data_IF_613401599929
#
_entry.id   IF_613401599929
#
_cell.length_a   1.000
_cell.length_b   1.000
_cell.length_c   1.000
_cell.angle_alpha   90.00
_cell.angle_beta   90.00
_cell.angle_gamma   90.00
#
_symmetry.space_group_name_H-M   'P 1'
#
loop_
_entity.id
_entity.type
_entity.pdbx_description
1 polymer ?
#
# COMPACT_ATOMS: atom_id res chain seq x y z
N UNK A 1 10.72 58.47 32.36
CA UNK A 1 10.89 57.25 32.43
C UNK A 1 9.96 56.39 32.44
N UNK A 2 9.50 55.99 30.86
CA UNK A 2 8.45 55.01 30.33
C UNK A 2 9.09 54.00 29.94
N UNK A 3 9.06 52.94 30.90
CA UNK A 3 9.43 51.51 30.39
C UNK A 3 8.61 50.91 29.99
N UNK A 4 7.96 50.86 28.83
CA UNK A 4 6.66 49.94 27.90
C UNK A 4 7.45 48.52 27.66
N UNK A 5 7.49 47.64 28.76
CA UNK A 5 7.19 46.18 28.73
C UNK A 5 6.20 45.87 27.66
N UNK A 6 6.79 45.56 26.56
CA UNK A 6 6.50 44.40 25.44
C UNK A 6 6.12 43.21 26.20
N UNK A 7 5.09 42.71 26.67
CA UNK A 7 4.68 41.23 27.05
C UNK A 7 4.19 41.09 25.60
N UNK A 8 5.25 39.84 24.98
CA UNK A 8 5.13 39.28 23.92
C UNK A 8 4.17 38.41 23.98
N UNK A 9 2.70 38.80 23.88
CA UNK A 9 1.46 37.71 23.75
C UNK A 9 2.29 36.25 22.99
N UNK A 10 2.18 35.21 24.35
CA UNK A 10 2.70 33.48 23.69
C UNK A 10 1.20 33.59 22.99
N UNK A 11 1.51 33.65 20.98
CA UNK A 11 0.67 32.56 19.92
C UNK A 11 0.17 31.62 21.01
N UNK A 12 -1.07 31.03 21.19
CA UNK A 12 -1.67 30.35 21.68
C UNK A 12 -2.04 29.24 20.18
N UNK A 13 -1.54 27.97 20.00
CA UNK A 13 -1.96 27.09 19.06
C UNK A 13 -2.93 26.78 19.11
N UNK A 14 -3.89 26.88 18.40
CA UNK A 14 -5.28 26.25 18.44
C UNK A 14 -5.17 24.74 17.62
N UNK A 15 -5.10 23.68 18.26
CA UNK A 15 -4.64 22.40 17.76
C UNK A 15 -6.43 21.89 17.49
N UNK A 16 -7.74 22.37 17.61
CA UNK A 16 -8.70 22.05 17.49
C UNK A 16 -9.10 21.82 15.68
N UNK A 17 -8.51 22.84 15.04
CA UNK A 17 -8.64 23.39 13.55
C UNK A 17 -7.55 22.07 12.48
N UNK A 18 -6.38 21.14 13.27
CA UNK A 18 -5.35 20.48 12.38
C UNK A 18 -6.02 19.24 12.92
N UNK A 19 -6.93 18.39 14.26
CA UNK A 19 -7.50 17.63 14.28
C UNK A 19 -8.78 17.21 13.40
N UNK A 20 -9.29 16.03 13.12
CA UNK A 20 -10.22 15.77 12.18
C UNK A 20 -11.34 15.38 13.05
N UNK A 21 -12.86 15.94 13.18
CA UNK A 21 -13.40 15.55 14.36
C UNK A 21 -13.45 14.06 14.74
N UNK A 22 -13.24 13.11 14.14
CA UNK A 22 -13.78 12.01 14.61
C UNK A 22 -12.45 11.18 15.07
N UNK A 23 -11.26 12.11 15.65
CA UNK A 23 -10.05 11.82 16.57
C UNK A 23 -10.09 12.71 17.46
N UNK A 24 -10.80 13.12 17.84
CA UNK A 24 -11.19 14.30 19.23
C UNK A 24 -11.10 13.02 20.66
N UNK A 25 -12.19 11.97 20.41
CA UNK A 25 -11.53 11.25 21.37
C UNK A 25 -10.49 10.68 21.20
N UNK A 26 -9.65 9.91 20.79
CA UNK A 26 -8.43 9.24 20.65
C UNK A 26 -7.32 10.42 21.25
N UNK A 27 -7.56 11.56 20.86
CA UNK A 27 -6.90 13.36 21.14
C UNK A 27 -6.40 13.01 22.50
N UNK A 28 -8.14 12.50 23.01
CA UNK A 28 -8.61 13.17 24.82
C UNK A 28 -7.86 12.11 25.37
N UNK A 29 -8.19 10.76 24.91
CA UNK A 29 -7.74 9.31 25.54
C UNK A 29 -6.54 9.37 25.72
N UNK A 30 -5.19 9.65 24.87
CA UNK A 30 -4.04 9.55 24.57
C UNK A 30 -3.60 10.55 25.55
N UNK A 31 -4.08 11.81 25.74
CA UNK A 31 -3.47 12.75 26.76
C UNK A 31 -3.63 12.36 27.87
N UNK A 32 -4.71 11.71 28.46
CA UNK A 32 -4.97 11.15 29.30
C UNK A 32 -4.17 10.04 29.85
N UNK A 33 -3.65 9.33 28.99
CA UNK A 33 -2.65 8.13 28.78
C UNK A 33 -3.46 7.07 29.33
N UNK A 34 -4.93 6.74 29.12
CA UNK A 34 -5.96 5.63 29.15
C UNK A 34 -5.62 4.61 28.56
N UNK A 35 -5.10 4.19 27.87
CA UNK A 35 -4.57 3.20 27.09
C UNK A 35 -3.70 3.18 26.43
N UNK A 36 -2.30 2.30 26.43
CA UNK A 36 -0.91 2.34 25.81
C UNK A 36 -1.14 2.10 24.09
N UNK A 37 -2.08 1.29 23.82
CA UNK A 37 -2.20 1.18 22.73
C UNK A 37 -3.55 1.30 21.53
N UNK A 38 -3.04 2.21 20.83
CA UNK A 38 -4.19 2.81 19.71
C UNK A 38 -3.98 2.16 18.39
N UNK A 39 -5.31 1.60 18.09
CA UNK A 39 -4.94 0.48 16.43
C UNK A 39 -5.79 1.74 15.62
N UNK A 40 -5.41 2.42 14.63
CA UNK A 40 -5.88 3.43 14.07
C UNK A 40 -6.39 2.79 12.83
N UNK A 41 -6.95 1.95 12.26
CA UNK A 41 -7.82 1.93 10.92
C UNK A 41 -8.33 3.02 9.92
N UNK A 42 -8.62 3.12 8.99
CA UNK A 42 -9.70 3.42 8.14
C UNK A 42 -9.02 3.57 6.95
N UNK A 43 -9.90 4.49 5.66
CA UNK A 43 -10.08 4.42 4.27
C UNK A 43 -8.57 5.18 4.16
N UNK A 44 -8.75 5.44 2.79
CA UNK A 44 -7.55 6.82 2.63
C UNK A 44 -8.32 8.37 2.42
N UNK A 45 -7.41 9.04 3.10
CA UNK A 45 -7.88 10.28 2.96
C UNK A 45 -8.24 10.65 4.43
N UNK A 46 -8.29 9.35 5.43
CA UNK A 46 -8.65 9.34 6.68
C UNK A 46 -8.14 9.89 7.65
N UNK A 47 -7.61 10.91 7.49
CA UNK A 47 -6.27 11.39 8.36
C UNK A 47 -5.45 10.78 9.54
N UNK A 48 -5.87 9.50 9.46
CA UNK A 48 -4.74 8.89 10.77
C UNK A 48 -3.51 9.26 10.68
N UNK A 49 -2.66 9.04 9.46
CA UNK A 49 -1.37 9.78 9.42
C UNK A 49 -0.86 10.65 9.74
N UNK A 50 -2.11 11.72 9.70
CA UNK A 50 -2.00 13.16 9.78
C UNK A 50 -2.14 13.57 11.75
N UNK A 51 -2.75 12.86 12.07
CA UNK A 51 -3.30 12.76 13.45
C UNK A 51 -2.01 12.37 13.96
N UNK A 52 -1.65 11.42 14.07
CA UNK A 52 -0.59 10.63 14.35
C UNK A 52 1.35 11.25 14.38
N UNK A 53 1.51 11.53 13.57
CA UNK A 53 2.79 12.15 12.68
C UNK A 53 2.68 13.71 12.73
N UNK A 54 1.47 14.15 12.56
CA UNK A 54 1.11 15.73 12.40
C UNK A 54 1.41 16.17 13.40
N UNK A 55 0.29 15.21 14.32
CA UNK A 55 -0.03 16.49 15.76
C UNK A 55 0.33 15.34 17.49
N UNK A 56 -0.09 14.13 17.02
CA UNK A 56 -0.03 13.45 18.64
C UNK A 56 1.44 13.53 18.49
N UNK A 57 2.70 13.46 17.71
CA UNK A 57 4.27 13.09 18.05
C UNK A 57 4.61 14.48 18.36
N UNK A 58 4.09 15.29 17.59
CA UNK A 58 5.08 16.72 18.07
C UNK A 58 4.31 17.70 19.28
N UNK A 59 3.35 17.56 19.49
CA UNK A 59 2.25 17.97 20.97
C UNK A 59 3.01 16.82 22.12
N UNK A 60 3.26 15.92 22.46
CA UNK A 60 4.32 14.82 23.19
C UNK A 60 5.45 14.88 23.37
N UNK A 61 6.21 15.54 22.43
CA UNK A 61 7.35 15.80 22.43
C UNK A 61 7.51 17.33 23.17
N UNK A 62 6.74 18.08 23.04
CA UNK A 62 6.40 19.40 23.78
C UNK A 62 5.96 19.64 25.06
N UNK A 63 5.40 18.64 25.58
CA UNK A 63 5.14 18.36 27.02
C UNK A 63 5.52 17.59 27.28
N UNK A 64 6.36 16.67 27.30
CA UNK A 64 7.30 15.86 28.16
C UNK A 64 8.50 16.12 27.57
N UNK A 65 9.33 16.46 28.04
CA UNK A 65 10.91 16.93 27.68
C UNK A 65 11.43 15.59 27.70
N UNK A 66 11.31 14.56 28.60
CA UNK A 66 12.22 13.29 28.92
C UNK A 66 11.94 12.37 27.52
N UNK A 67 11.00 12.34 26.77
CA UNK A 67 10.23 11.63 25.75
C UNK A 67 11.18 11.33 23.99
N UNK A 68 11.29 10.65 23.81
CA UNK A 68 12.28 10.67 22.45
C UNK A 68 10.77 9.74 21.75
N UNK A 69 10.41 10.05 20.62
CA UNK A 69 9.64 9.27 19.33
C UNK A 69 10.27 8.33 18.95
N UNK A 70 10.10 7.28 18.05
CA UNK A 70 10.14 5.97 17.12
C UNK A 70 9.16 6.28 15.88
N UNK A 71 9.32 6.37 15.19
CA UNK A 71 8.44 5.79 13.96
C UNK A 71 8.90 4.61 12.89
N UNK A 72 8.19 3.83 12.82
CA UNK A 72 8.79 2.05 12.21
C UNK A 72 8.04 2.09 11.16
N UNK A 73 8.60 1.53 9.72
CA UNK A 73 7.71 1.31 8.54
C UNK A 73 8.64 -0.56 8.90
N UNK A 74 7.68 -1.23 7.59
CA UNK A 74 7.81 -2.66 7.21
C UNK A 74 9.00 -2.94 6.74
N UNK A 75 9.10 -1.76 5.34
CA UNK A 75 10.34 -1.03 4.48
C UNK A 75 11.14 0.37 4.67
N UNK A 76 12.15 0.46 5.29
CA UNK A 76 12.97 1.33 5.81
C UNK A 76 13.29 2.42 4.45
N UNK A 77 13.34 1.73 3.39
CA UNK A 77 13.86 3.26 2.08
C UNK A 77 12.13 3.82 1.89
N UNK A 78 11.10 3.53 2.48
CA UNK A 78 10.16 4.26 1.96
C UNK A 78 9.52 5.61 3.16
N UNK A 79 10.70 5.21 4.39
CA UNK A 79 10.08 6.29 5.43
C UNK A 79 10.72 8.12 5.18
N UNK A 80 11.49 8.09 4.08
CA UNK A 80 12.36 9.65 3.07
C UNK A 80 10.94 10.12 2.54
N UNK A 81 10.09 9.36 2.06
CA UNK A 81 9.16 9.44 0.88
C UNK A 81 7.78 10.06 1.96
N UNK A 82 7.45 9.41 2.78
CA UNK A 82 6.25 8.95 3.62
C UNK A 82 6.42 9.79 5.31
N UNK A 83 6.39 8.95 6.13
CA UNK A 83 6.71 9.67 7.27
C UNK A 83 6.99 10.45 8.14
N UNK A 84 8.64 10.85 7.29
CA UNK A 84 9.22 12.13 7.53
C UNK A 84 8.64 13.28 7.15
N UNK A 85 7.98 13.07 6.00
CA UNK A 85 7.35 14.85 5.48
C UNK A 85 6.02 14.58 6.17
N UNK A 86 5.69 13.45 6.21
CA UNK A 86 4.37 14.00 6.93
C UNK A 86 4.39 14.51 8.57
N UNK A 87 5.40 14.52 9.45
CA UNK A 87 6.26 15.22 10.31
C UNK A 87 5.96 16.88 10.22
N UNK A 88 7.38 16.58 9.52
CA UNK A 88 7.40 17.92 9.24
C UNK A 88 6.04 18.50 8.40
N UNK A 89 5.80 18.05 7.70
CA UNK A 89 4.02 19.05 7.62
C UNK A 89 3.02 19.58 8.61
N UNK A 90 3.36 18.19 9.40
CA UNK A 90 2.64 18.86 11.29
C UNK A 90 3.47 19.91 11.83
N UNK A 91 4.54 19.74 12.10
CA UNK A 91 5.80 20.83 12.68
C UNK A 91 5.34 22.64 11.65
N UNK A 92 5.48 22.55 10.74
CA UNK A 92 4.91 23.67 9.95
C UNK A 92 3.46 23.84 10.44
N UNK A 93 2.33 22.76 10.03
CA UNK A 93 0.87 23.03 10.34
C UNK A 93 0.92 24.12 11.98
N UNK A 94 1.81 23.57 12.62
CA UNK A 94 1.67 23.83 13.86
C UNK A 94 2.30 25.14 14.02
N UNK A 95 3.50 25.67 12.84
CA UNK A 95 4.30 26.73 13.21
C UNK A 95 5.31 27.17 14.45
N UNK A 96 5.90 25.92 14.05
CA UNK A 96 6.74 25.28 14.41
C UNK A 96 8.15 24.53 14.31
N UNK A 97 8.07 24.22 13.07
CA UNK A 97 8.79 23.64 12.61
C UNK A 97 10.73 24.43 12.71
N UNK A 98 10.94 25.56 12.94
CA UNK A 98 12.08 26.37 13.13
C UNK A 98 12.44 25.89 14.47
N UNK A 99 11.67 25.25 15.19
CA UNK A 99 12.51 24.95 16.52
C UNK A 99 12.61 23.53 16.20
N UNK A 100 12.85 22.76 15.50
CA UNK A 100 13.78 21.69 15.13
C UNK A 100 14.43 21.73 13.72
N UNK A 101 15.48 20.72 13.86
CA UNK A 101 16.57 20.44 13.10
C UNK A 101 16.03 18.71 12.43
N UNK A 102 15.83 19.07 11.08
CA UNK A 102 15.54 17.88 10.20
C UNK A 102 16.95 17.33 9.43
N UNK A 103 17.25 15.88 9.47
CA UNK A 103 17.89 15.53 9.18
C UNK A 103 17.67 14.43 8.14
N UNK A 104 18.25 14.18 6.71
CA UNK A 104 17.48 13.04 5.90
C UNK A 104 18.07 12.12 5.80
N UNK A 105 19.57 11.95 6.16
CA UNK A 105 20.30 11.14 6.55
C UNK A 105 21.10 10.53 7.39
N UNK A 106 21.19 9.73 8.48
CA UNK A 106 20.51 8.65 8.57
C UNK A 106 18.91 9.70 8.40
N UNK A 107 18.22 9.57 8.35
CA UNK A 107 17.15 10.51 8.95
C UNK A 107 16.53 10.29 10.36
N UNK A 108 15.94 11.66 10.95
CA UNK A 108 16.20 12.14 11.95
C UNK A 108 15.32 13.78 12.28
N UNK A 109 14.61 13.58 13.13
CA UNK A 109 14.24 15.11 13.73
C UNK A 109 14.61 15.06 14.96
N UNK A 110 15.23 16.44 15.06
CA UNK A 110 15.26 16.48 17.13
C UNK A 110 15.18 18.13 17.19
N UNK A 111 14.22 18.18 18.28
CA UNK A 111 13.69 19.77 19.00
C UNK A 111 14.89 20.05 19.11
N UNK A 112 15.41 21.29 19.15
CA UNK A 112 16.60 22.30 19.12
C UNK A 112 16.57 22.83 20.75
N UNK A 113 15.43 22.95 21.56
CA UNK A 113 15.52 23.49 23.01
C UNK A 113 16.26 22.24 23.75
N UNK A 114 15.22 20.74 23.42
CA UNK A 114 15.55 19.58 24.74
C UNK A 114 16.54 18.71 24.22
N UNK A 115 16.92 18.87 22.81
CA UNK A 115 17.73 17.63 22.35
C UNK A 115 16.82 16.75 22.15
N UNK A 116 15.75 16.75 22.44
CA UNK A 116 14.52 15.14 22.02
C UNK A 116 14.48 14.91 20.16
N UNK A 117 14.69 13.17 20.16
CA UNK A 117 14.78 13.20 18.57
C UNK A 117 13.31 12.59 18.72
N UNK A 118 12.98 12.52 17.07
CA UNK A 118 12.15 11.57 16.35
C UNK A 118 13.01 10.81 15.35
N UNK A 119 13.12 9.69 15.43
CA UNK A 119 13.96 8.22 14.76
C UNK A 119 13.21 7.49 14.47
N UNK A 120 13.71 7.43 12.98
CA UNK A 120 12.88 6.70 11.56
C UNK A 120 13.54 5.04 11.74
N UNK A 121 13.27 3.92 11.79
CA UNK A 121 14.07 2.81 11.33
C UNK A 121 12.97 1.88 10.49
N UNK A 122 13.20 1.49 9.33
CA UNK A 122 12.45 -0.07 9.08
C UNK A 122 12.97 -1.48 9.35
N UNK A 123 12.22 -2.52 9.23
CA UNK A 123 12.07 -3.56 10.43
C UNK A 123 12.55 -4.88 9.43
N UNK A 124 13.00 -4.17 7.80
CA UNK A 124 13.79 -4.29 7.04
C UNK A 124 15.29 -5.11 7.43
N UNK A 125 15.40 -4.32 8.62
CA UNK A 125 16.84 -4.08 9.29
C UNK A 125 16.67 -4.21 11.16
N UNK A 126 15.84 -5.21 11.51
CA UNK A 126 15.92 -5.03 13.10
C UNK A 126 16.70 -4.77 14.15
N UNK A 127 18.27 -5.12 13.14
CA UNK A 127 19.54 -5.10 14.61
C UNK A 127 19.58 -3.54 14.79
N UNK A 128 18.95 -2.54 13.87
CA UNK A 128 19.03 -0.92 13.94
C UNK A 128 18.67 -0.54 14.82
N UNK A 129 17.14 -1.35 15.22
CA UNK A 129 16.27 -1.08 16.42
C UNK A 129 16.67 -1.56 17.43
N UNK A 130 17.58 -2.18 17.46
CA UNK A 130 18.23 -3.13 18.84
C UNK A 130 19.19 -2.04 19.51
N UNK A 131 20.11 -1.02 18.56
CA UNK A 131 21.16 -0.47 18.70
C UNK A 131 20.71 0.63 19.41
N UNK A 132 19.48 1.20 19.28
CA UNK A 132 19.23 2.59 19.79
C UNK A 132 19.73 2.91 21.23
N UNK A 133 20.55 3.95 20.93
CA UNK A 133 21.37 4.68 22.25
C UNK A 133 20.95 6.04 21.97
N UNK A 134 19.76 6.61 23.15
CA UNK A 134 19.32 8.00 23.23
C UNK A 134 20.28 8.85 24.23
N UNK A 135 20.23 9.79 23.84
CA UNK A 135 21.57 10.98 24.92
C UNK A 135 20.93 11.08 26.10
N UNK A 136 19.40 10.73 25.87
CA UNK A 136 18.99 11.32 28.23
C UNK A 136 17.72 10.52 27.61
N UNK A 137 16.50 10.24 28.84
CA UNK A 137 15.19 10.18 28.82
C UNK A 137 14.85 8.64 28.25
N UNK A 138 13.52 8.21 27.75
CA UNK A 138 13.14 7.26 27.44
C UNK A 138 12.56 7.52 26.01
N UNK A 139 12.04 5.97 25.05
CA UNK A 139 11.36 6.10 23.97
C UNK A 139 9.87 6.09 24.78
N UNK A 140 9.10 7.15 24.76
CA UNK A 140 7.71 7.53 25.38
C UNK A 140 6.61 7.35 24.62
N UNK A 141 6.96 7.10 22.91
CA UNK A 141 5.85 7.01 21.99
C UNK A 141 6.49 6.34 20.78
N UNK A 142 6.07 5.20 20.03
CA UNK A 142 6.07 4.66 19.44
C UNK A 142 4.94 4.65 18.06
N UNK A 143 5.55 4.81 16.36
CA UNK A 143 4.23 4.51 15.78
C UNK A 143 4.66 4.10 14.67
N UNK A 144 3.88 2.79 14.44
CA UNK A 144 3.72 1.67 13.59
C UNK A 144 2.58 2.19 12.24
N UNK A 145 3.83 2.52 11.03
CA UNK A 145 3.02 3.05 10.15
C UNK A 145 2.83 1.81 8.83
N UNK A 146 1.78 1.80 8.67
CA UNK A 146 0.97 0.48 7.62
C UNK A 146 1.19 -0.81 8.61
N UNK A 147 0.85 -0.44 9.41
CA UNK A 147 0.53 -2.06 10.29
C UNK A 147 -0.04 -3.13 9.81
N UNK A 148 -0.72 -3.04 9.00
CA UNK A 148 -0.82 -4.53 8.49
C UNK A 148 0.33 -5.44 7.56
N UNK A 149 1.30 -4.42 7.30
CA UNK A 149 2.22 -5.02 6.86
C UNK A 149 3.65 -5.42 7.34
N UNK A 150 3.63 -5.69 8.85
CA UNK A 150 4.22 -6.21 9.46
C UNK A 150 4.08 -7.70 9.31
N UNK A 151 4.56 -8.76 9.83
CA UNK A 151 4.51 -10.44 9.80
C UNK A 151 3.37 -10.41 10.96
N UNK A 152 2.88 -9.73 12.07
CA UNK A 152 2.16 -10.20 13.13
C UNK A 152 2.69 -9.25 14.49
N UNK A 153 1.51 -9.41 15.67
CA UNK A 153 2.20 -8.99 16.92
C UNK A 153 3.22 -9.44 17.29
N UNK A 154 3.83 -11.00 17.29
CA UNK A 154 5.14 -11.27 17.79
C UNK A 154 6.65 -10.13 17.27
N UNK A 155 5.86 -9.87 15.97
CA UNK A 155 7.29 -9.07 15.52
C UNK A 155 7.32 -7.75 15.81
N UNK A 156 5.81 -7.08 16.16
CA UNK A 156 5.73 -6.14 17.27
C UNK A 156 6.39 -6.23 18.62
N UNK A 157 5.96 -7.26 19.14
CA UNK A 157 6.34 -7.28 20.81
C UNK A 157 8.13 -7.24 20.84
N UNK A 158 8.51 -8.12 19.87
CA UNK A 158 9.79 -8.47 19.86
C UNK A 158 10.57 -6.98 19.73
N UNK A 159 9.99 -5.99 18.90
CA UNK A 159 10.54 -4.58 19.08
C UNK A 159 10.00 -3.69 19.77
N UNK A 160 9.17 -3.68 20.39
CA UNK A 160 8.56 -3.04 21.49
C UNK A 160 9.36 -3.60 22.94
N UNK A 161 9.30 -4.36 23.23
CA UNK A 161 10.79 -5.28 24.47
C UNK A 161 11.81 -4.15 24.13
N UNK A 162 12.80 -4.15 23.01
CA UNK A 162 14.07 -3.26 22.54
C UNK A 162 13.32 -1.97 22.85
N UNK A 163 12.33 -1.13 22.65
CA UNK A 163 12.19 0.13 22.57
C UNK A 163 11.69 0.43 24.19
N UNK A 164 11.16 0.03 24.45
CA UNK A 164 10.33 0.39 25.37
C UNK A 164 10.97 0.17 27.24
N UNK A 165 12.11 0.72 27.21
CA UNK A 165 13.02 0.33 28.03
C UNK A 165 12.60 1.91 29.17
N UNK A 166 12.68 1.51 30.44
CA UNK A 166 14.10 3.06 31.67
C UNK A 166 12.35 3.90 31.84
N UNK A 167 11.37 4.22 30.98
CA UNK A 167 10.56 4.87 31.47
C UNK A 167 9.58 4.74 32.12
N UNK A 168 8.49 5.44 32.62
CA UNK A 168 7.13 5.27 33.71
C UNK A 168 6.16 4.62 32.68
N UNK A 169 5.70 5.36 31.76
CA UNK A 169 4.75 5.23 30.89
C UNK A 169 5.37 5.09 29.32
N UNK A 170 4.59 4.84 27.96
CA UNK A 170 4.71 4.97 27.02
C UNK A 170 3.18 4.93 26.32
N UNK A 171 3.08 5.21 25.10
CA UNK A 171 2.13 5.04 23.94
C UNK A 171 2.69 4.38 22.43
N UNK A 172 1.62 3.35 21.92
CA UNK A 172 2.50 2.60 20.81
C UNK A 172 0.50 3.11 19.63
N UNK A 173 0.96 3.67 18.67
CA UNK A 173 0.12 3.83 17.72
C UNK A 173 0.14 3.38 16.33
N UNK A 174 -0.14 2.69 15.75
CA UNK A 174 -0.50 1.27 15.18
C UNK A 174 -1.77 2.00 14.02
N UNK A 175 -0.77 2.59 12.77
CA UNK A 175 -2.37 3.37 11.44
C UNK A 175 -1.96 2.27 10.34
N UNK A 176 -2.93 2.02 9.94
CA UNK A 176 -3.58 1.15 8.65
C UNK A 176 -4.60 1.07 7.99
N UNK A 177 -4.81 0.46 6.79
CA UNK A 177 -5.54 0.72 6.15
C UNK A 177 -6.13 -0.92 5.97
N UNK A 178 -7.31 -1.34 6.74
CA UNK A 178 -7.62 -2.97 6.72
C UNK A 178 -7.23 -3.77 5.64
N UNK A 179 -6.75 -4.28 5.13
CA UNK A 179 -6.79 -5.36 4.38
C UNK A 179 -8.14 -6.22 4.20
N UNK A 180 -8.16 -6.63 2.55
CA UNK A 180 -9.88 -7.14 2.10
C UNK A 180 -9.75 -8.28 3.14
N UNK A 181 -8.63 -8.81 3.25
CA UNK A 181 -8.71 -10.79 3.91
C UNK A 181 -9.10 -10.43 5.07
N UNK A 182 -10.70 -10.95 5.66
CA UNK A 182 -10.81 -11.01 7.46
C UNK A 182 -9.91 -12.02 7.90
N UNK A 183 -9.27 -12.61 7.53
CA UNK A 183 -8.35 -13.93 8.28
C UNK A 183 -7.00 -13.18 8.25
N UNK A 184 -6.64 -11.80 7.52
CA UNK A 184 -5.29 -11.08 7.74
C UNK A 184 -4.98 -11.06 9.39
N UNK A 185 -3.63 -11.17 9.74
CA UNK A 185 -3.52 -11.31 11.41
C UNK A 185 -4.51 -9.76 11.96
N UNK A 186 -4.23 -8.38 11.41
CA UNK A 186 -4.37 -7.06 11.83
C UNK A 186 -5.88 -7.25 11.98
N UNK A 187 -6.81 -7.31 11.16
CA UNK A 187 -8.24 -7.85 11.64
C UNK A 187 -8.53 -8.93 12.88
N UNK A 188 -7.68 -9.54 13.16
CA UNK A 188 -7.82 -10.85 13.83
C UNK A 188 -7.35 -10.52 15.15
N UNK A 189 -6.31 -9.62 15.41
CA UNK A 189 -5.31 -8.75 16.07
C UNK A 189 -7.14 -7.70 17.34
N UNK A 190 -7.40 -7.05 16.08
CA UNK A 190 -8.65 -5.95 16.64
C UNK A 190 -9.38 -6.53 17.15
N UNK A 191 -10.23 -7.72 16.95
CA UNK A 191 -10.93 -8.43 17.53
C UNK A 191 -10.92 -9.33 18.64
N UNK A 192 -9.58 -9.36 19.44
CA UNK A 192 -9.10 -9.63 20.67
C UNK A 192 -9.32 -8.57 21.57
N UNK A 193 -9.95 -9.02 22.65
CA UNK A 193 -10.64 -7.76 24.10
C UNK A 193 -9.01 -7.95 24.69
N UNK A 194 -8.70 -6.34 24.48
CA UNK A 194 -7.73 -6.04 25.32
C UNK A 194 -7.66 -4.64 25.89
N UNK A 195 -8.05 -4.36 27.54
CA UNK A 195 -8.47 -3.62 28.12
C UNK A 195 -7.44 -2.26 27.81
N UNK A 196 -6.24 -2.38 27.49
CA UNK A 196 -5.09 -1.44 27.29
C UNK A 196 -5.03 -0.82 25.86
N UNK A 197 -6.10 -1.26 25.25
CA UNK A 197 -6.15 -0.98 23.67
C UNK A 197 -7.07 -0.15 23.15
N UNK A 198 -7.13 0.75 22.32
CA UNK A 198 -8.13 1.63 21.89
C UNK A 198 -8.08 1.01 20.38
N UNK A 199 -9.19 0.59 19.61
CA UNK A 199 -9.32 0.72 18.03
C UNK A 199 -10.26 1.67 17.97
N UNK A 200 -9.47 2.34 16.91
CA UNK A 200 -10.40 3.22 16.13
C UNK A 200 -10.77 3.31 14.67
N UNK A 201 -11.41 3.66 14.01
CA UNK A 201 -12.15 3.57 12.70
C UNK A 201 -12.27 4.86 12.66
N UNK A 202 -11.93 5.38 11.27
CA UNK A 202 -11.78 6.82 10.39
C UNK A 202 -12.00 6.30 8.65
N UNK A 203 -12.66 7.47 8.57
CA UNK A 203 -13.23 7.83 7.00
C UNK A 203 -12.92 8.75 6.90
N UNK A 204 -12.71 9.05 5.21
CA UNK A 204 -12.39 10.07 4.50
C UNK A 204 -14.08 11.35 4.67
N UNK A 205 -15.16 10.44 5.27
CA UNK A 205 -16.38 11.52 5.41
C UNK A 205 -16.12 12.26 6.24
N UNK A 206 -15.31 11.91 7.84
CA UNK A 206 -15.18 12.62 9.04
C UNK A 206 -14.36 13.88 9.29
N UNK A 207 -13.81 13.44 7.59
CA UNK A 207 -12.21 15.07 7.45
C UNK A 207 -13.52 16.01 6.66
N UNK A 208 -12.66 17.61 7.01
CA UNK A 208 -13.46 18.53 6.38
C UNK A 208 -12.77 18.36 4.96
N UNK A 209 -13.91 18.62 4.21
CA UNK A 209 -13.74 18.45 2.40
C UNK A 209 -12.59 19.20 2.27
N UNK A 210 -12.45 20.68 2.54
CA UNK A 210 -11.47 21.53 2.11
C UNK A 210 -9.77 20.85 2.45
N UNK A 211 -9.95 19.94 3.34
CA UNK A 211 -8.46 19.44 3.51
C UNK A 211 -8.19 17.88 2.81
N UNK A 212 -9.17 17.34 2.11
CA UNK A 212 -9.22 16.46 0.65
C UNK A 212 -9.05 16.91 -0.76
N UNK A 213 -10.08 18.02 -1.11
CA UNK A 213 -10.05 18.96 -2.01
C UNK A 213 -11.69 17.69 -2.78
N UNK A 214 -11.70 19.04 -3.71
CA UNK A 214 -12.93 18.30 -4.48
C UNK A 214 -12.34 17.10 -5.45
N UNK A 215 -11.35 17.09 -5.88
CA UNK A 215 -10.54 16.08 -6.92
C UNK A 215 -10.88 14.43 -6.08
N UNK A 216 -10.68 14.45 -5.06
CA UNK A 216 -10.51 13.61 -3.90
C UNK A 216 -11.99 12.66 -3.96
N UNK A 217 -13.12 13.63 -4.03
CA UNK A 217 -14.30 13.48 -3.22
C UNK A 217 -15.22 13.08 -4.49
N UNK A 218 -14.28 13.70 -5.86
CA UNK A 218 -15.22 13.05 -6.82
C UNK A 218 -14.49 11.46 -7.29
N UNK A 219 -13.61 11.21 -7.03
CA UNK A 219 -12.80 10.16 -7.26
C UNK A 219 -13.43 9.25 -6.32
N UNK A 220 -13.73 9.42 -4.87
CA UNK A 220 -13.96 8.25 -4.30
C UNK A 220 -15.85 8.00 -4.53
N UNK A 221 -16.36 9.16 -5.22
CA UNK A 221 -17.83 8.80 -5.74
C UNK A 221 -18.09 8.02 -6.72
N UNK A 222 -16.77 8.71 -7.58
CA UNK A 222 -17.06 7.82 -9.01
C UNK A 222 -16.95 6.54 -9.03
N UNK A 223 -16.16 5.68 -8.04
CA UNK A 223 -15.43 4.65 -7.65
C UNK A 223 -16.64 4.25 -6.79
N UNK A 224 -17.25 4.37 -6.52
CA UNK A 224 -18.82 3.71 -5.66
C UNK A 224 -20.10 3.51 -6.24
N UNK A 225 -19.56 4.68 -7.30
CA UNK A 225 -20.92 4.32 -8.48
C UNK A 225 -20.77 3.42 -9.88
N UNK A 226 -19.19 3.10 -9.62
CA UNK A 226 -18.45 1.95 -10.37
C UNK A 226 -18.41 0.56 -9.85
N UNK A 227 -17.71 0.82 -8.72
CA UNK A 227 -17.39 -0.56 -8.15
C UNK A 227 -17.36 0.08 -6.68
N UNK A 228 -19.02 -0.52 -5.89
CA UNK A 228 -19.34 -0.11 -4.46
C UNK A 228 -18.19 -0.73 -3.11
N UNK A 229 -17.99 -2.61 -3.97
CA UNK A 229 -17.01 -3.25 -3.07
C UNK A 229 -15.56 -2.37 -2.62
N UNK A 230 -15.04 -1.94 -3.90
CA UNK A 230 -13.56 -1.43 -3.90
C UNK A 230 -13.71 -0.03 -3.46
N UNK A 231 -14.76 1.06 -3.34
CA UNK A 231 -15.48 1.91 -2.57
C UNK A 231 -15.00 1.82 -1.17
N UNK A 232 -15.70 1.02 -0.71
CA UNK A 232 -16.51 0.67 0.58
C UNK A 232 -14.26 -0.03 1.06
N UNK A 233 -13.79 -0.72 0.61
CA UNK A 233 -12.66 -1.03 1.05
C UNK A 233 -11.90 0.44 1.06
N UNK A 234 -11.69 0.90 -0.03
CA UNK A 234 -10.66 1.84 -0.13
C UNK A 234 -10.30 3.03 0.59
N UNK A 235 -12.32 3.42 0.20
CA UNK A 235 -12.42 5.07 1.07
C UNK A 235 -13.10 4.78 2.21
N UNK A 236 -13.57 3.48 2.90
CA UNK A 236 -14.06 3.24 3.76
C UNK A 236 -13.39 2.59 4.78
N UNK A 237 -12.71 1.96 4.45
CA UNK A 237 -11.50 0.96 5.25
C UNK A 237 -12.21 -0.34 5.88
N UNK A 238 -13.09 -0.93 4.80
CA UNK A 238 -14.18 -1.60 5.21
C UNK A 238 -13.20 -2.89 4.84
N UNK A 239 -13.06 -3.84 5.90
CA UNK A 239 -13.34 -5.69 5.80
C UNK A 239 -13.91 -6.32 4.40
N UNK A 240 -13.65 -6.36 3.41
CA UNK A 240 -14.83 -6.70 2.00
C UNK A 240 -14.59 -7.98 1.94
N UNK A 241 -13.49 -8.54 2.19
CA UNK A 241 -13.13 -10.21 1.75
C UNK A 241 -13.43 -11.26 2.62
N UNK A 242 -13.71 -12.68 2.15
CA UNK A 242 -14.45 -13.90 2.74
C UNK A 242 -13.44 -14.02 3.83
N UNK A 243 -12.04 -14.42 3.22
CA UNK A 243 -10.80 -15.54 3.38
C UNK A 243 -9.15 -14.68 3.32
N UNK A 244 -9.03 -16.00 2.82
CA UNK A 244 -7.29 -15.34 2.53
C UNK A 244 -6.78 -15.16 1.03
N UNK A 245 -8.03 -15.79 0.11
CA UNK A 245 -7.90 -15.36 -1.25
C UNK A 245 -7.71 -14.25 -1.81
N UNK A 246 -6.23 -13.78 -2.82
CA UNK A 246 -6.15 -12.76 -3.27
C UNK A 246 -7.33 -12.44 -3.95
N UNK A 247 -7.73 -12.83 -4.96
CA UNK A 247 -9.23 -12.73 -5.78
C UNK A 247 -10.50 -13.05 -5.84
N UNK A 248 -11.28 -12.27 -5.32
CA UNK A 248 -12.57 -12.37 -4.75
C UNK A 248 -13.43 -11.74 -6.49
N UNK A 249 -12.64 -11.61 -7.54
CA UNK A 249 -13.53 -10.65 -8.62
C UNK A 249 -13.37 -11.89 -9.37
N UNK A 250 -13.08 -13.20 -9.84
CA UNK A 250 -12.76 -14.00 -10.46
C UNK A 250 -14.54 -14.91 -10.64
N UNK A 251 -14.33 -15.34 -12.00
CA UNK A 251 -15.81 -16.13 -12.31
C UNK A 251 -15.56 -16.89 -13.59
N UNK A 252 -15.70 -17.92 -13.63
CA UNK A 252 -15.73 -19.31 -14.79
C UNK A 252 -16.88 -18.22 -15.81
N UNK A 253 -16.49 -18.37 -16.93
CA UNK A 253 -17.02 -17.83 -18.40
C UNK A 253 -16.74 -18.59 -19.56
N UNK A 254 -17.56 -19.60 -19.98
CA UNK A 254 -17.73 -19.95 -21.12
C UNK A 254 -17.56 -19.05 -22.30
N UNK A 255 -16.92 -18.90 -23.42
CA UNK A 255 -16.81 -18.11 -24.02
C UNK A 255 -17.13 -18.83 -25.56
N UNK A 256 -17.54 -18.40 -26.09
CA UNK A 256 -17.58 -19.09 -27.71
C UNK A 256 -16.47 -18.27 -28.51
N UNK A 257 -16.37 -18.99 -29.96
CA UNK A 257 -15.37 -18.56 -31.21
C UNK A 257 -16.13 -17.48 -31.69
N UNK A 258 -17.35 -17.27 -31.57
CA UNK A 258 -17.90 -16.23 -32.20
C UNK A 258 -17.84 -14.70 -30.99
N UNK A 259 -17.67 -14.96 -30.06
CA UNK A 259 -17.59 -13.89 -28.74
C UNK A 259 -16.37 -13.69 -28.81
N UNK A 260 -15.60 -14.63 -29.17
CA UNK A 260 -13.85 -14.10 -28.87
C UNK A 260 -13.27 -13.22 -30.14
N UNK A 261 -14.25 -13.80 -31.40
CA UNK A 261 -13.65 -13.06 -32.63
C UNK A 261 -14.47 -11.42 -32.33
N UNK A 262 -15.36 -11.22 -31.91
CA UNK A 262 -15.77 -9.73 -31.25
C UNK A 262 -14.84 -9.39 -30.61
N UNK A 263 -13.91 -9.70 -30.41
CA UNK A 263 -13.21 -8.67 -29.11
C UNK A 263 -12.12 -7.86 -29.62
N UNK A 264 -12.20 -6.66 -29.60
CA UNK A 264 -11.52 -5.40 -30.02
C UNK A 264 -10.06 -5.53 -29.98
N UNK A 265 -9.94 -5.20 -28.07
CA UNK A 265 -9.01 -5.20 -28.09
C UNK A 265 -8.35 -5.98 -26.98
N UNK A 266 -7.34 -6.87 -27.37
CA UNK A 266 -6.78 -7.43 -27.15
C UNK A 266 -5.48 -7.67 -26.41
N UNK A 267 -5.06 -8.40 -25.24
CA UNK A 267 -3.93 -7.93 -24.87
C UNK A 267 -3.12 -9.62 -24.66
N UNK A 268 -1.61 -9.87 -24.65
CA UNK A 268 -1.30 -11.06 -24.93
C UNK A 268 -0.19 -10.86 -23.94
N UNK A 269 0.23 -11.80 -22.56
CA UNK A 269 0.84 -11.58 -21.40
C UNK A 269 1.98 -13.00 -21.52
N UNK A 270 3.23 -12.69 -21.35
CA UNK A 270 4.31 -13.99 -21.28
C UNK A 270 4.94 -13.96 -20.27
N UNK A 271 4.93 -15.40 -19.00
CA UNK A 271 5.74 -15.13 -17.92
C UNK A 271 7.23 -16.76 -18.34
N UNK A 272 8.26 -16.47 -18.51
CA UNK A 272 9.36 -17.10 -18.52
C UNK A 272 9.15 -18.31 -17.49
N UNK A 273 9.51 -19.63 -18.23
CA UNK A 273 9.65 -20.55 -16.86
C UNK A 273 9.90 -22.07 -17.76
N UNK A 274 11.02 -22.83 -17.64
CA UNK A 274 11.19 -23.99 -18.52
C UNK A 274 11.49 -25.11 -17.94
N UNK A 275 12.35 -25.16 -16.45
CA UNK A 275 12.30 -26.29 -15.82
C UNK A 275 11.15 -27.13 -14.91
N UNK A 276 11.37 -26.37 -13.85
CA UNK A 276 10.36 -26.27 -11.94
C UNK A 276 9.28 -25.45 -12.82
N UNK A 277 9.32 -24.72 -13.12
CA UNK A 277 8.16 -23.66 -13.35
C UNK A 277 8.13 -23.49 -15.02
N UNK A 278 6.31 -23.52 -15.34
CA UNK A 278 5.88 -23.71 -16.97
C UNK A 278 6.40 -22.03 -17.72
N UNK A 279 6.21 -22.32 -18.60
CA UNK A 279 5.91 -21.15 -19.60
C UNK A 279 4.53 -20.57 -19.44
N UNK A 280 3.91 -19.80 -19.22
CA UNK A 280 2.74 -18.91 -19.14
C UNK A 280 2.76 -18.25 -19.87
N UNK A 281 1.71 -18.63 -21.08
CA UNK A 281 1.28 -17.70 -22.39
C UNK A 281 -0.29 -17.32 -21.90
N UNK A 282 -1.01 -15.79 -21.79
CA UNK A 282 -2.22 -15.69 -21.47
C UNK A 282 -2.40 -15.06 -23.28
N UNK A 283 -3.62 -14.71 -23.35
CA UNK A 283 -4.48 -14.04 -24.24
C UNK A 283 -5.86 -13.51 -23.45
N UNK A 284 -6.04 -12.21 -23.63
CA UNK A 284 -7.22 -11.48 -22.65
C UNK A 284 -7.86 -10.54 -23.48
N UNK A 285 -8.96 -10.31 -23.30
CA UNK A 285 -9.85 -9.00 -23.91
C UNK A 285 -9.90 -7.87 -22.33
N UNK A 286 -10.14 -6.64 -22.71
CA UNK A 286 -9.88 -6.07 -21.53
C UNK A 286 -10.91 -4.55 -22.11
N UNK A 287 -12.38 -4.93 -21.45
CA UNK A 287 -13.09 -3.86 -21.16
C UNK A 287 -13.01 -2.44 -20.45
N UNK A 288 -12.42 -1.62 -20.98
CA UNK A 288 -12.43 -0.72 -20.29
C UNK A 288 -13.27 0.22 -19.68
N UNK A 289 -14.71 0.09 -20.21
CA UNK A 289 -15.64 0.64 -20.29
C UNK A 289 -16.46 0.15 -19.03
N UNK A 290 -16.60 -1.11 -18.88
CA UNK A 290 -17.25 -1.70 -17.82
C UNK A 290 -15.91 -2.63 -16.82
N UNK A 291 -14.71 -2.14 -16.75
CA UNK A 291 -13.40 -2.59 -16.18
C UNK A 291 -13.54 -4.50 -15.93
N UNK A 292 -13.99 -5.26 -17.42
CA UNK A 292 -13.70 -6.02 -16.91
C UNK A 292 -12.63 -6.84 -18.20
N UNK A 293 -12.31 -7.89 -17.59
CA UNK A 293 -11.17 -9.21 -18.17
C UNK A 293 -12.17 -9.79 -18.12
N UNK A 294 -11.44 -10.56 -20.05
CA UNK A 294 -11.96 -11.76 -20.64
C UNK A 294 -10.88 -12.52 -20.84
N UNK A 295 -10.25 -13.59 -20.23
CA UNK A 295 -9.34 -14.77 -20.41
C UNK A 295 -9.56 -15.49 -21.44
N UNK A 296 -9.40 -15.75 -22.00
CA UNK A 296 -9.71 -16.73 -23.15
C UNK A 296 -9.00 -17.67 -23.87
N UNK A 297 -7.53 -17.67 -23.74
CA UNK A 297 -6.56 -18.46 -24.31
C UNK A 297 -5.18 -18.89 -23.53
N UNK A 298 -4.63 -19.94 -23.16
CA UNK A 298 -3.55 -19.99 -22.65
C UNK A 298 -2.41 -21.26 -23.18
N UNK A 299 -1.15 -21.09 -23.03
CA UNK A 299 -0.30 -21.67 -22.72
C UNK A 299 0.10 -22.01 -21.45
N UNK A 300 0.46 -23.51 -21.08
CA UNK A 300 1.37 -23.48 -19.83
C UNK A 300 1.61 -24.81 -20.08
N UNK A 301 3.01 -24.62 -19.76
CA UNK A 301 3.81 -25.74 -20.08
C UNK A 301 5.41 -25.57 -19.94
N UNK A 302 5.76 -26.72 -19.21
CA UNK A 302 7.14 -27.04 -18.89
C UNK A 302 7.97 -27.95 -20.01
N UNK A 303 8.84 -27.43 -20.05
CA UNK A 303 9.99 -27.74 -20.63
C UNK A 303 9.68 -27.65 -21.91
N UNK A 304 9.20 -26.41 -22.69
CA UNK A 304 8.97 -26.12 -23.75
C UNK A 304 9.96 -24.98 -23.92
N UNK A 305 10.88 -25.26 -25.06
CA UNK A 305 11.52 -24.51 -25.59
C UNK A 305 11.28 -23.32 -25.91
N UNK A 306 11.54 -22.01 -25.90
CA UNK A 306 11.25 -20.60 -27.05
C UNK A 306 11.40 -20.63 -28.25
N UNK A 307 11.56 -21.58 -29.16
CA UNK A 307 11.25 -21.58 -30.88
C UNK A 307 9.78 -22.65 -30.66
N UNK A 308 9.62 -23.70 -30.22
CA UNK A 308 8.64 -24.42 -29.59
C UNK A 308 6.99 -23.49 -29.06
N UNK A 309 7.59 -22.60 -28.33
CA UNK A 309 6.60 -21.93 -27.62
C UNK A 309 6.45 -20.40 -28.98
N UNK A 310 7.47 -20.19 -29.65
CA UNK A 310 7.29 -19.27 -30.49
C UNK A 310 6.11 -19.29 -31.64
N UNK A 311 6.48 -20.55 -31.99
CA UNK A 311 5.52 -21.32 -33.20
C UNK A 311 3.88 -21.29 -32.41
N UNK A 312 3.99 -21.82 -31.27
CA UNK A 312 2.68 -21.88 -30.90
C UNK A 312 1.71 -20.77 -30.71
N UNK A 313 2.75 -19.66 -29.90
CA UNK A 313 2.05 -18.21 -29.83
C UNK A 313 1.79 -17.32 -30.99
N UNK A 314 2.91 -17.77 -32.60
CA UNK A 314 2.30 -17.23 -33.57
C UNK A 314 0.95 -17.19 -34.24
N UNK A 315 1.27 -18.91 -34.28
CA UNK A 315 -0.51 -19.46 -34.18
C UNK A 315 -1.67 -19.06 -34.01
N UNK A 316 -1.70 -18.19 -32.63
CA UNK A 316 -2.50 -17.47 -31.93
C UNK A 316 -2.64 -16.26 -32.27
N UNK A 317 -1.61 -15.55 -31.96
CA UNK A 317 -1.45 -14.09 -31.74
C UNK A 317 -1.37 -13.12 -33.21
N UNK A 318 -0.44 -14.11 -33.87
CA UNK A 318 -0.31 -13.38 -35.91
C UNK A 318 0.73 -12.63 -35.57
N UNK A 319 0.62 -11.10 -35.99
CA UNK A 319 1.58 -10.18 -35.23
C UNK A 319 1.18 -9.12 -34.52
N UNK A 320 0.05 -9.67 -33.28
CA UNK A 320 -0.22 -8.68 -32.28
C UNK A 320 1.23 -8.97 -31.31
N UNK A 321 1.20 -7.16 -30.48
CA UNK A 321 2.51 -7.74 -29.20
C UNK A 321 2.24 -8.02 -28.07
N UNK A 322 3.16 -8.95 -27.91
CA UNK A 322 3.10 -9.56 -26.78
C UNK A 322 4.13 -9.03 -25.13
N UNK A 323 3.26 -8.47 -24.59
CA UNK A 323 4.22 -7.96 -23.32
C UNK A 323 5.27 -9.39 -22.21
N UNK A 324 5.86 -9.77 -22.38
CA UNK A 324 6.62 -10.72 -21.62
C UNK A 324 7.55 -10.15 -20.20
N UNK A 325 7.74 -10.87 -19.37
CA UNK A 325 9.05 -10.60 -18.15
C UNK A 325 10.11 -9.78 -19.06
N UNK A 326 10.48 -8.90 -18.25
CA UNK A 326 11.79 -7.94 -18.87
C UNK A 326 13.16 -8.78 -17.92
N UNK A 327 13.04 -9.64 -17.35
CA UNK A 327 13.99 -10.27 -16.47
C UNK A 327 14.63 -10.87 -17.13
N UNK A 328 14.24 -11.92 -18.83
CA UNK A 328 14.47 -12.76 -19.39
C UNK A 328 14.71 -12.23 -21.17
N UNK A 329 16.11 -10.97 -21.05
CA UNK A 329 16.11 -10.28 -22.27
C UNK A 329 16.61 -10.95 -23.16
N UNK A 330 17.28 -12.00 -23.01
CA UNK A 330 17.82 -13.41 -23.91
C UNK A 330 16.94 -14.15 -24.94
N UNK A 331 15.88 -14.48 -24.06
CA UNK A 331 14.36 -15.29 -24.15
C UNK A 331 13.76 -14.25 -25.81
N UNK A 332 13.79 -12.73 -24.58
CA UNK A 332 12.78 -12.09 -25.56
C UNK A 332 13.29 -11.67 -26.79
N UNK A 333 14.77 -11.61 -27.26
CA UNK A 333 15.48 -11.21 -28.26
C UNK A 333 15.31 -12.35 -28.93
N UNK A 334 15.49 -13.52 -28.71
CA UNK A 334 15.54 -15.31 -29.38
C UNK A 334 14.12 -15.28 -29.82
N UNK A 335 13.10 -15.13 -29.25
CA UNK A 335 11.53 -14.99 -29.82
C UNK A 335 11.57 -14.00 -31.04
N UNK A 336 12.21 -12.52 -30.51
CA UNK A 336 11.86 -11.71 -32.05
C UNK A 336 12.72 -11.80 -33.15
N UNK A 337 13.80 -12.48 -32.93
CA UNK A 337 14.73 -13.58 -33.62
C UNK A 337 13.65 -14.59 -34.32
N UNK A 338 12.64 -15.37 -34.23
CA UNK A 338 11.86 -16.26 -34.78
C UNK A 338 10.44 -15.15 -34.86
N UNK A 339 10.42 -14.18 -35.23
CA UNK A 339 9.56 -13.58 -35.98
C UNK A 339 8.28 -12.66 -34.79
N UNK A 340 8.01 -13.33 -33.44
CA UNK A 340 6.83 -12.39 -32.57
C UNK A 340 7.55 -11.24 -32.22
N UNK A 341 6.44 -10.25 -31.81
CA UNK A 341 6.66 -9.23 -31.67
C UNK A 341 6.10 -9.13 -29.82
N UNK A 342 7.37 -9.42 -29.63
CA UNK A 342 7.92 -9.49 -28.26
C UNK A 342 8.17 -8.31 -27.25
N UNK A 343 8.07 -7.38 -26.57
CA UNK A 343 8.48 -6.43 -25.78
C UNK A 343 8.58 -6.75 -23.97
N UNK A 344 9.57 -6.33 -23.56
CA UNK A 344 9.58 -6.33 -21.90
C UNK A 344 8.37 -5.90 -21.17
N UNK A 345 8.05 -6.45 -20.06
CA UNK A 345 7.53 -5.21 -19.46
C UNK A 345 8.23 -4.31 -18.60
N UNK A 346 7.69 -3.21 -17.74
CA UNK A 346 8.39 -2.15 -17.25
C UNK A 346 8.19 -2.59 -15.92
N UNK A 347 9.44 -3.27 -15.15
CA UNK A 347 9.18 -3.55 -14.00
C UNK A 347 9.62 -2.22 -13.64
N UNK A 348 9.24 -1.79 -12.29
CA UNK A 348 8.89 -0.58 -10.91
C UNK A 348 9.49 -1.13 -9.88
N UNK A 349 9.93 -0.30 -8.94
CA UNK A 349 9.68 -1.26 -7.21
C UNK A 349 8.09 -0.97 -7.02
N UNK A 350 7.85 -2.57 -6.79
CA UNK A 350 6.43 -2.36 -6.19
C UNK A 350 5.35 -2.75 -6.75
N UNK A 351 6.45 -2.88 -8.51
CA UNK A 351 5.20 -3.67 -9.61
C UNK A 351 4.45 -4.80 -9.43
N UNK A 352 4.75 -5.64 -8.54
CA UNK A 352 3.93 -6.75 -8.16
C UNK A 352 2.55 -6.76 -7.73
N UNK A 353 3.08 -5.87 -6.27
CA UNK A 353 1.98 -4.80 -5.46
C UNK A 353 0.96 -4.33 -6.19
N UNK A 354 1.04 -3.46 -7.23
CA UNK A 354 0.74 -2.73 -7.94
C UNK A 354 -0.66 -3.07 -8.87
N UNK A 355 0.36 -4.11 -9.64
CA UNK A 355 -0.45 -5.10 -10.42
C UNK A 355 -1.35 -5.68 -9.97
N UNK A 356 -1.02 -6.80 -8.94
CA UNK A 356 -1.74 -6.99 -8.12
C UNK A 356 -3.43 -6.40 -7.93
N UNK A 357 -3.14 -5.65 -6.80
CA UNK A 357 -4.03 -4.38 -6.34
C UNK A 357 -4.92 -3.87 -7.72
N UNK A 358 -4.48 -3.97 -9.22
CA UNK A 358 -4.98 -3.11 -10.09
C UNK A 358 -6.10 -4.49 -10.50
N UNK A 359 -5.70 -5.18 -10.93
CA UNK A 359 -5.93 -6.80 -10.84
C UNK A 359 -7.61 -7.01 -10.13
N UNK A 360 -7.20 -6.87 -8.37
CA UNK A 360 -8.24 -6.94 -8.01
C UNK A 360 -9.56 -5.48 -7.76
N UNK A 361 -8.90 -4.79 -8.73
CA UNK A 361 -9.70 -3.18 -8.79
C UNK A 361 -10.65 -3.70 -9.51
N UNK A 362 -10.58 -4.68 -10.48
CA UNK A 362 -11.35 -4.45 -11.39
C UNK A 362 -13.17 -5.14 -11.29
N UNK A 363 -13.75 -4.70 -12.45
CA UNK A 363 -15.26 -5.66 -11.75
C UNK A 363 -15.33 -6.82 -11.76
N UNK A 364 -14.60 -7.24 -12.92
CA UNK A 364 -14.88 -8.80 -12.72
C UNK A 364 -13.48 -9.09 -13.73
N UNK A 365 -13.43 -10.86 -13.41
CA UNK A 365 -12.09 -11.33 -14.62
C UNK A 365 -12.88 -12.65 -14.93
N UNK A 366 -13.39 -12.36 -15.68
CA UNK A 366 -13.67 -13.78 -16.21
C UNK A 366 -13.13 -14.61 -17.19
N UNK A 367 -12.90 -16.07 -16.42
CA UNK A 367 -12.03 -16.95 -17.13
C UNK A 367 -12.45 -17.88 -18.21
N UNK A 368 -12.01 -18.24 -18.90
CA UNK A 368 -13.09 -19.69 -19.60
C UNK A 368 -11.62 -21.02 -19.25
N UNK A 369 -12.46 -21.41 -18.32
CA UNK A 369 -11.69 -22.62 -17.61
C UNK A 369 -11.57 -23.98 -18.50
N UNK A 370 -12.22 -23.99 -19.92
CA UNK A 370 -11.95 -24.81 -20.80
C UNK A 370 -10.42 -24.64 -21.55
N UNK A 371 -10.62 -23.09 -21.80
CA UNK A 371 -9.87 -22.83 -23.09
C UNK A 371 -8.64 -22.46 -22.12
N UNK A 372 -8.39 -21.66 -20.64
CA UNK A 372 -7.33 -21.49 -19.55
C UNK A 372 -7.63 -21.99 -18.71
N UNK A 373 -7.31 -23.66 -18.45
CA UNK A 373 -7.39 -24.24 -17.18
C UNK A 373 -6.42 -23.84 -16.06
N UNK A 374 -5.37 -23.60 -16.65
CA UNK A 374 -4.60 -23.58 -15.70
C UNK A 374 -4.09 -22.12 -14.89
N UNK A 375 -4.22 -20.82 -15.65
CA UNK A 375 -5.00 -19.65 -15.30
C UNK A 375 -6.03 -19.50 -14.47
N UNK A 376 -6.90 -19.95 -14.21
CA UNK A 376 -8.91 -19.77 -13.32
C UNK A 376 -7.86 -20.55 -12.06
N UNK A 377 -7.42 -21.91 -12.48
CA UNK A 377 -6.85 -22.57 -10.98
C UNK A 377 -5.59 -21.70 -10.19
N UNK A 378 -5.09 -20.92 -11.14
CA UNK A 378 -4.12 -20.06 -10.21
C UNK A 378 -5.01 -19.25 -9.64
N UNK A 379 -5.76 -18.23 -10.36
CA UNK A 379 -6.35 -17.17 -9.79
C UNK A 379 -7.59 -17.52 -8.83
N UNK A 380 -8.31 -18.82 -8.68
CA UNK A 380 -9.36 -18.68 -7.78
C UNK A 380 -8.41 -19.76 -6.33
N UNK A 381 -7.25 -20.14 -6.82
CA UNK A 381 -6.45 -20.51 -5.56
C UNK A 381 -5.22 -19.59 -4.98
N UNK A 382 -5.38 -18.62 -5.21
CA UNK A 382 -4.22 -17.86 -4.87
C UNK A 382 -4.37 -16.76 -3.72
N UNK A 383 -3.66 -17.66 -2.77
CA UNK A 383 -3.90 -17.01 -1.31
C UNK A 383 -2.95 -16.28 -0.95
N UNK A 384 -3.56 -15.15 0.22
CA UNK A 384 -1.96 -14.24 0.65
C UNK A 384 -1.21 -15.00 1.46
N UNK A 385 0.09 -15.17 2.10
CA UNK A 385 0.93 -15.57 2.47
C UNK A 385 0.63 -15.54 3.88
N UNK A 386 1.25 -16.33 4.73
CA UNK A 386 0.77 -17.02 6.34
C UNK A 386 2.19 -16.79 7.00
N UNK A 387 1.55 -16.33 8.29
CA UNK A 387 3.13 -15.83 9.44
C UNK A 387 2.90 -17.37 9.82
N UNK A 388 4.47 -17.64 11.11
CA UNK A 388 4.35 -18.46 11.96
C UNK A 388 3.30 -18.91 12.41
N UNK A 389 2.13 -18.24 13.11
CA UNK A 389 1.06 -18.32 13.52
C UNK A 389 -0.08 -19.29 12.44
N UNK A 390 0.24 -18.83 11.65
CA UNK A 390 -0.93 -19.51 10.46
C UNK A 390 -2.16 -18.32 9.97
N UNK A 391 -1.81 -17.07 10.47
CA UNK A 391 -2.88 -16.14 9.93
C UNK A 391 -1.99 -15.16 8.87
N UNK A 392 -2.62 -14.98 7.81
CA UNK A 392 -2.27 -14.16 6.55
C UNK A 392 -1.99 -12.77 6.69
N UNK A 393 -0.79 -12.68 6.43
CA UNK A 393 -0.02 -11.32 6.00
C UNK A 393 -0.69 -10.86 4.48
N UNK A 394 -0.08 -9.45 4.91
CA UNK A 394 -0.28 -8.89 3.52
C UNK A 394 1.14 -8.87 2.28
N UNK A 395 0.86 -10.00 2.09
CA UNK A 395 2.18 -10.40 1.62
C UNK A 395 1.75 -11.38 -0.01
N UNK A 396 2.38 -11.74 -0.91
CA UNK A 396 1.97 -12.37 -2.09
C UNK A 396 3.18 -13.60 -2.26
N UNK A 397 2.80 -14.72 -1.89
CA UNK A 397 3.51 -16.07 -2.96
C UNK A 397 4.06 -15.59 -3.65
N UNK A 398 5.32 -16.10 -3.98
CA UNK A 398 6.01 -16.39 -5.26
C UNK A 398 5.84 -17.47 -6.03
N UNK A 399 4.95 -18.18 -5.58
CA UNK A 399 4.63 -19.29 -6.14
C UNK A 399 3.00 -19.67 -7.16
N UNK A 400 3.08 -20.50 -7.44
CA UNK A 400 2.20 -21.05 -8.57
C UNK A 400 1.18 -19.70 -9.06
N UNK A 401 2.09 -18.87 -9.54
CA UNK A 401 1.63 -17.60 -9.70
C UNK A 401 2.01 -16.95 -11.42
N UNK A 402 2.27 -17.61 -12.11
CA UNK A 402 2.81 -17.86 -13.53
C UNK A 402 1.60 -17.17 -14.51
N UNK A 403 0.48 -18.04 -14.82
CA UNK A 403 -0.74 -16.54 -15.52
C UNK A 403 -1.07 -15.65 -14.98
N UNK A 404 -1.18 -15.82 -13.52
CA UNK A 404 -1.55 -14.21 -12.95
C UNK A 404 -0.04 -13.22 -13.34
N UNK A 405 1.16 -13.35 -13.63
CA UNK A 405 1.96 -12.68 -13.64
C UNK A 405 1.97 -12.38 -15.14
N UNK A 406 1.88 -13.50 -16.13
CA UNK A 406 1.84 -13.09 -17.47
C UNK A 406 0.51 -12.00 -18.02
N UNK A 407 -0.68 -12.16 -17.21
CA UNK A 407 -1.81 -11.11 -16.99
C UNK A 407 -1.54 -10.22 -16.73
N UNK A 408 -0.43 -10.04 -15.49
CA UNK A 408 -0.10 -8.35 -15.15
C UNK A 408 0.93 -7.59 -16.05
N UNK A 409 1.43 -8.60 -16.55
CA UNK A 409 2.61 -8.23 -18.01
C UNK A 409 1.40 -8.13 -19.00
N UNK A 410 0.44 -8.05 -19.55
CA UNK A 410 -0.38 -8.20 -20.55
C UNK A 410 -0.82 -6.74 -20.45
N UNK A 411 -1.19 -6.27 -19.35
CA UNK A 411 -1.85 -5.20 -19.13
C UNK A 411 -1.55 -4.00 -18.48
N UNK A 412 -0.06 -4.25 -18.78
CA UNK A 412 1.38 -3.48 -17.88
C UNK A 412 1.17 -1.88 -18.64
N UNK A 413 0.87 -1.75 -20.14
CA UNK A 413 0.72 -0.46 -20.88
C UNK A 413 -0.52 0.11 -20.33
N UNK A 414 -1.51 -0.56 -20.04
CA UNK A 414 -3.02 -0.17 -19.83
C UNK A 414 -3.14 0.59 -18.37
N UNK A 415 -2.15 -0.44 -17.26
CA UNK A 415 -1.63 0.55 -16.07
C UNK A 415 -0.94 1.64 -16.16
N UNK A 416 -0.33 1.31 -17.11
CA UNK A 416 0.74 3.12 -17.14
C UNK A 416 0.11 3.84 -17.88
N UNK A 417 -1.04 3.81 -18.58
CA UNK A 417 -1.49 4.82 -19.13
C UNK A 417 -1.39 6.17 -18.60
N UNK A 418 -0.32 7.42 -18.94
CA UNK A 418 -0.82 8.79 -18.44
C UNK A 418 -2.26 9.09 -18.90
N UNK A 419 -2.82 9.83 -18.61
CA UNK A 419 -4.09 10.56 -19.05
C UNK A 419 -2.90 11.80 -19.39
N UNK A 420 -2.83 11.38 -20.90
CA UNK A 420 -2.31 12.93 -21.78
C UNK A 420 -3.36 14.37 -21.15
N UNK A 421 -2.42 14.69 -20.53
CA UNK A 421 -3.03 16.31 -20.13
C UNK A 421 -2.24 17.54 -21.42
N UNK A 422 -3.23 17.52 -22.27
CA UNK A 422 -2.55 18.62 -23.25
C UNK A 422 -2.76 19.55 -22.65
N UNK A 423 -1.59 20.45 -21.57
CA UNK A 423 -1.30 21.74 -21.34
C UNK A 423 -1.33 22.36 -22.39
N UNK A 424 -2.22 23.54 -22.61
CA UNK A 424 -1.84 24.82 -23.55
C UNK A 424 -1.38 25.65 -22.68
N UNK A 425 -0.33 26.12 -24.13
CA UNK A 425 1.37 26.87 -23.82
C UNK A 425 0.35 28.07 -22.61
N UNK A 426 -0.59 28.30 -22.98
CA UNK A 426 -1.43 29.69 -21.96
C UNK A 426 -1.49 29.44 -20.47
N UNK A 427 -1.31 28.24 -20.13
CA UNK A 427 -1.87 27.70 -19.04
C UNK A 427 -0.58 27.45 -18.39
N UNK A 428 0.76 27.54 -18.92
CA UNK A 428 2.09 27.20 -18.17
C UNK A 428 2.79 28.86 -18.00
N UNK A 429 1.98 29.93 -18.61
CA UNK A 429 2.42 31.50 -18.83
C UNK A 429 3.47 31.73 -19.73
N UNK A 430 3.62 30.69 -20.60
CA UNK A 430 4.59 30.87 -21.63
C UNK A 430 4.07 31.64 -23.21
#
# INVERSE_FOLDING_TARGET
>A
MNSREHQKKKKKIDIAHLIAPSFDEVFFDSEAHRHTFYMLAGGRGSAKSSFVGGIRIPVSLLENPDIHAVVLRKVGNTIKNSVLPQIVWGLERLGILNRFRVKLSPPEITYKKTGQKILFFGLDDPAKVKSIKLPFGYVGLVWLEELDQFSGMEEIRNVLQSLLRGGPSYQVFGTYNPPRSRNNWVNEEILVDDPDRLVHHSTYLSVPEEWLGPQFIAEAEKLKARNEMAYRHEYLGEVTGTGGSVFENVSDMAMSDDMVKHFDHLYHGLDFGFSMDPLAFVSLHYDAKHEDIYIFDEIYQQKLTNSLASEMIQKRTGSDRIIADSAEPKSIQEMRNLGLHVAGCKKGRDSVEHGIKWLQDRAHIYIDKRRAPNTYREFVTYEYEKNRQGQFISAYPDADNHSIDAVRYAMDDVMRRPMMRTLNRKDLGL
#
